data_IF_548433719158
#
_entry.id   IF_548433719158
#
_cell.length_a   1.000
_cell.length_b   1.000
_cell.length_c   1.000
_cell.angle_alpha   90.00
_cell.angle_beta   90.00
_cell.angle_gamma   90.00
#
_symmetry.space_group_name_H-M   'P 1'
#
loop_
_entity.id
_entity.type
_entity.pdbx_description
1 polymer ?
#
# COMPACT_ATOMS: atom_id res chain seq x y z
N UNK A 1 -17.34 16.66 -12.55
CA UNK A 1 -17.60 15.37 -11.53
C UNK A 1 -16.22 15.61 -11.00
N UNK A 2 -16.43 15.82 -9.65
CA UNK A 2 -15.25 15.29 -9.05
C UNK A 2 -15.19 13.95 -8.60
N UNK A 3 -14.47 13.19 -8.98
CA UNK A 3 -14.33 11.69 -8.54
C UNK A 3 -13.78 12.00 -6.87
N UNK A 4 -14.71 11.94 -6.05
CA UNK A 4 -14.04 11.49 -4.76
C UNK A 4 -12.92 10.19 -4.71
N UNK A 5 -12.09 10.21 -5.04
CA UNK A 5 -11.25 9.56 -4.92
C UNK A 5 -11.16 8.82 -3.42
N UNK A 6 -12.26 7.24 -2.83
CA UNK A 6 -12.33 7.28 -1.80
C UNK A 6 -11.65 5.75 -1.42
N UNK A 7 -10.82 5.51 -0.32
CA UNK A 7 -10.49 4.37 0.17
C UNK A 7 -10.58 4.07 1.55
N UNK A 8 -10.19 2.57 2.01
CA UNK A 8 -9.63 2.44 3.37
C UNK A 8 -8.70 1.49 3.04
N UNK A 9 -8.16 1.41 4.65
CA UNK A 9 -7.08 0.51 4.28
C UNK A 9 -7.33 -0.28 6.20
N UNK A 10 -7.20 -1.33 6.51
CA UNK A 10 -6.98 -2.17 7.84
C UNK A 10 -5.27 -2.33 7.89
N UNK A 11 -4.84 -2.31 9.21
CA UNK A 11 -3.50 -3.12 9.69
C UNK A 11 -3.65 -3.96 11.28
N UNK A 12 -3.00 -5.09 10.96
CA UNK A 12 -3.33 -5.89 12.24
C UNK A 12 -2.13 -6.70 12.23
N UNK A 13 -1.54 -6.87 13.30
CA UNK A 13 -0.82 -7.75 14.61
C UNK A 13 -1.38 -8.20 15.40
N UNK A 14 -0.92 -9.63 15.29
CA UNK A 14 -1.45 -10.86 15.98
C UNK A 14 -0.32 -11.83 16.78
N UNK A 15 -0.87 -12.17 17.28
CA UNK A 15 0.20 -13.22 18.67
C UNK A 15 -0.05 -14.82 17.94
N UNK A 16 -0.81 -14.77 16.68
CA UNK A 16 -1.35 -15.70 15.85
C UNK A 16 -1.29 -15.49 14.51
N UNK A 17 -2.23 -16.82 13.45
CA UNK A 17 -2.15 -15.67 12.51
C UNK A 17 -3.39 -14.37 12.07
N UNK A 18 -3.01 -13.35 11.27
CA UNK A 18 -3.67 -12.03 11.18
C UNK A 18 -4.32 -12.32 9.73
N UNK A 19 -4.34 -13.47 9.27
CA UNK A 19 -5.02 -13.99 7.73
C UNK A 19 -6.84 -13.66 7.95
N UNK A 20 -7.24 -13.96 8.73
CA UNK A 20 -8.59 -13.89 9.27
C UNK A 20 -9.19 -12.77 9.70
N UNK A 21 -8.36 -12.24 10.57
CA UNK A 21 -8.93 -10.59 10.62
C UNK A 21 -8.65 -9.60 9.65
N UNK A 22 -7.69 -9.63 9.18
CA UNK A 22 -6.70 -8.78 7.64
C UNK A 22 -8.48 -8.75 6.52
N UNK A 23 -8.77 -10.03 6.63
CA UNK A 23 -9.26 -9.83 5.42
C UNK A 23 -11.03 -9.75 5.61
N UNK A 24 -11.19 -9.74 6.88
CA UNK A 24 -12.75 -9.12 7.34
C UNK A 24 -12.71 -7.64 7.33
N UNK A 25 -11.53 -7.27 8.48
CA UNK A 25 -10.57 -6.01 8.33
C UNK A 25 -11.21 -5.21 7.10
N UNK A 26 -10.16 -5.50 5.91
CA UNK A 26 -10.03 -5.29 4.66
C UNK A 26 -11.40 -4.51 4.55
N UNK A 27 -12.29 -5.91 3.91
CA UNK A 27 -13.39 -6.42 3.56
C UNK A 27 -14.60 -5.41 4.39
N UNK A 28 -14.43 -4.69 5.35
CA UNK A 28 -15.37 -3.90 6.19
C UNK A 28 -15.26 -2.10 5.54
N UNK A 29 -14.04 -1.98 4.74
CA UNK A 29 -13.68 -0.78 3.96
C UNK A 29 -14.03 -1.00 2.20
N UNK A 30 -14.73 -1.91 1.84
CA UNK A 30 -14.91 -2.19 0.81
C UNK A 30 -16.30 -1.37 -0.29
N UNK A 31 -17.02 -0.05 1.16
CA UNK A 31 -18.01 0.40 1.37
C UNK A 31 -17.09 1.65 0.15
N UNK A 32 -16.20 1.64 0.23
CA UNK A 32 -15.03 3.00 0.60
C UNK A 32 -14.39 3.02 -0.69
N UNK A 33 -14.70 1.71 -1.59
CA UNK A 33 -13.66 1.85 -2.99
C UNK A 33 -14.44 0.89 -3.67
N UNK A 34 -14.33 0.82 -5.09
CA UNK A 34 -14.67 0.12 -5.80
C UNK A 34 -14.13 -0.64 -7.33
N UNK A 35 -12.57 -0.21 -7.69
CA UNK A 35 -11.67 -0.92 -8.56
C UNK A 35 -10.63 -1.34 -7.85
N UNK A 36 -10.15 -1.40 -6.90
CA UNK A 36 -9.50 -2.67 -6.18
C UNK A 36 -9.22 -2.42 -4.80
N UNK A 37 -8.61 -3.87 -4.90
CA UNK A 37 -8.20 -4.65 -3.40
C UNK A 37 -7.41 -5.09 -3.70
N UNK A 38 -6.09 -4.92 -1.95
CA UNK A 38 -5.25 -5.71 -2.05
C UNK A 38 -4.51 -5.85 -0.84
N UNK A 39 -3.84 -7.16 -0.38
CA UNK A 39 -3.71 -7.99 0.96
C UNK A 39 -2.07 -8.07 0.63
N UNK A 40 -1.35 -7.77 1.68
CA UNK A 40 0.03 -8.25 1.91
C UNK A 40 0.17 -8.56 3.57
N UNK A 41 0.87 -10.15 3.32
CA UNK A 41 1.27 -10.19 5.06
C UNK A 41 2.82 -10.26 5.20
N UNK A 42 2.72 -10.35 6.46
CA UNK A 42 4.78 -11.05 6.79
C UNK A 42 4.64 -11.86 7.98
N UNK A 43 5.62 -12.75 7.26
CA UNK A 43 6.01 -14.12 8.26
C UNK A 43 7.78 -14.06 8.35
N UNK A 44 8.07 -14.34 9.18
CA UNK A 44 9.54 -14.51 9.44
C UNK A 44 10.05 -15.75 8.36
N UNK A 45 9.18 -16.78 8.26
CA UNK A 45 9.34 -17.94 7.58
C UNK A 45 8.89 -17.84 6.05
N UNK A 46 8.02 -17.28 5.38
CA UNK A 46 8.39 -16.31 3.91
C UNK A 46 8.14 -15.17 3.58
N UNK A 47 8.51 -14.36 4.33
CA UNK A 47 8.69 -13.33 4.18
C UNK A 47 7.43 -12.53 3.91
N UNK A 48 7.62 -11.39 2.89
CA UNK A 48 5.91 -10.62 2.33
C UNK A 48 5.40 -11.75 1.37
N UNK A 49 4.14 -11.66 1.42
CA UNK A 49 3.15 -12.48 0.56
C UNK A 49 1.96 -11.51 0.42
N UNK A 50 1.98 -11.16 -1.30
CA UNK A 50 0.65 -9.80 -1.38
C UNK A 50 -0.05 -10.40 -2.42
N UNK A 51 -0.88 -9.90 -3.00
CA UNK A 51 -1.78 -10.30 -4.20
C UNK A 51 -2.74 -9.12 -4.07
N UNK A 52 -2.92 -8.51 -5.37
CA UNK A 52 -4.12 -7.13 -5.69
C UNK A 52 -5.10 -8.15 -6.59
N UNK A 53 -6.24 -7.56 -6.64
CA UNK A 53 -7.57 -7.93 -7.50
C UNK A 53 -8.05 -6.50 -7.88
N UNK A 54 -8.36 -6.65 -9.55
CA UNK A 54 -9.33 -5.82 -10.03
C UNK A 54 -10.93 -5.76 -9.32
N UNK A 55 -11.81 -4.90 -8.29
CA UNK A 55 -13.15 -5.29 -7.64
C UNK A 55 -13.65 -4.42 -8.66
N UNK A 56 -13.86 -4.28 -10.16
CA UNK A 56 -15.18 -3.25 -11.09
C UNK A 56 -15.77 -4.41 -11.13
N UNK A 57 -16.18 -5.98 -11.53
CA UNK A 57 -16.80 -6.58 -11.70
C UNK A 57 -17.11 -7.37 -10.93
N UNK A 58 -16.69 -7.30 -9.34
CA UNK A 58 -16.58 -8.37 -8.13
C UNK A 58 -16.17 -8.22 -7.36
N UNK A 59 -16.54 -8.45 -6.12
CA UNK A 59 -17.01 -8.20 -4.92
C UNK A 59 -15.19 -8.65 -4.24
N UNK A 60 -15.16 -7.98 -2.80
CA UNK A 60 -13.69 -8.38 -2.71
C UNK A 60 -13.54 -9.83 -2.19
N UNK A 61 -14.44 -9.85 -1.17
CA UNK A 61 -14.65 -11.40 -0.72
C UNK A 61 -14.62 -12.57 -2.10
N UNK A 62 -15.28 -12.08 -2.83
CA UNK A 62 -15.10 -13.52 -3.81
C UNK A 62 -13.66 -13.49 -4.47
N UNK A 63 -13.18 -12.20 -4.78
CA UNK A 63 -11.14 -12.29 -5.14
C UNK A 63 -10.40 -12.83 -4.36
N UNK A 64 -10.80 -12.43 -3.12
CA UNK A 64 -10.01 -12.77 -2.36
C UNK A 64 -10.03 -14.00 -1.10
N UNK A 65 -10.87 -14.79 -0.94
CA UNK A 65 -12.00 -15.48 0.05
C UNK A 65 -10.69 -17.23 -0.47
N UNK A 66 -10.86 -17.66 -1.99
CA UNK A 66 -9.68 -18.94 -2.28
C UNK A 66 -8.60 -18.53 -2.26
N UNK A 67 -8.12 -17.22 -1.75
CA UNK A 67 -6.56 -16.91 -2.11
C UNK A 67 -5.79 -16.72 -0.34
N UNK A 68 -6.78 -16.77 0.35
CA UNK A 68 -6.25 -17.31 2.26
C UNK A 68 -5.54 -18.36 2.39
N UNK A 69 -5.19 -19.70 1.98
CA UNK A 69 -4.53 -20.19 2.54
C UNK A 69 -2.95 -19.74 1.42
N UNK A 70 -3.22 -19.03 0.56
CA UNK A 70 -1.87 -18.89 -0.10
C UNK A 70 -1.00 -17.77 0.90
N UNK A 71 -1.49 -16.74 2.21
CA UNK A 71 -1.71 -15.65 3.34
C UNK A 71 -0.96 -16.77 4.41
N UNK A 72 0.33 -16.26 4.82
CA UNK A 72 1.03 -16.46 6.03
C UNK A 72 1.19 -15.23 7.22
N UNK A 73 1.06 -16.00 7.89
CA UNK A 73 2.17 -14.46 8.73
C UNK A 73 1.04 -13.93 10.13
N UNK A 74 1.80 -13.47 11.33
CA UNK A 74 1.14 -12.43 12.01
C UNK A 74 0.93 -10.79 12.22
N UNK A 75 1.10 -10.21 11.06
CA UNK A 75 1.38 -8.98 10.48
C UNK A 75 0.84 -9.15 9.22
N UNK A 76 -0.17 -8.38 8.92
CA UNK A 76 -0.46 -8.06 7.67
C UNK A 76 -1.63 -6.49 7.30
N UNK A 77 -1.55 -5.87 6.40
CA UNK A 77 -2.09 -4.72 5.30
C UNK A 77 -2.86 -4.87 4.43
N UNK A 78 -3.94 -4.14 4.50
CA UNK A 78 -4.95 -4.40 3.46
C UNK A 78 -5.56 -3.09 2.92
N UNK A 79 -5.90 -2.46 1.90
CA UNK A 79 -6.72 -1.68 1.09
C UNK A 79 -7.68 -2.36 0.10
N UNK A 80 -8.72 -0.97 0.25
CA UNK A 80 -9.60 -1.35 -0.71
C UNK A 80 -9.37 0.43 -1.28
N UNK A 81 -9.26 0.39 -2.84
CA UNK A 81 -8.38 1.53 -3.06
C UNK A 81 -9.95 1.91 -4.76
N UNK A 82 -9.29 3.19 -4.75
CA UNK A 82 -10.37 3.55 -6.58
C UNK A 82 -9.05 3.99 -7.39
N UNK A 83 -7.87 3.82 -6.98
CA UNK A 83 -6.59 4.55 -7.63
C UNK A 83 -5.68 3.68 -8.00
N UNK A 84 -5.06 3.74 -6.75
CA UNK A 84 -3.37 2.68 -7.27
C UNK A 84 -3.60 1.37 -6.99
N UNK A 85 -2.46 0.62 -7.73
CA UNK A 85 -2.56 -0.94 -7.34
C UNK A 85 -1.84 -0.87 -5.98
N UNK A 86 -2.07 -1.60 -5.11
CA UNK A 86 -1.27 -1.66 -3.79
C UNK A 86 -1.56 -2.74 -3.15
N UNK A 87 -1.19 -3.53 -2.29
CA UNK A 87 0.26 -2.94 -1.24
C UNK A 87 1.43 -2.59 -2.30
N UNK A 88 2.67 -1.71 -2.08
CA UNK A 88 3.78 -1.71 -2.80
C UNK A 88 4.72 -2.19 -2.11
N UNK A 89 5.40 -3.28 -2.11
CA UNK A 89 6.72 -3.53 -1.63
C UNK A 89 8.00 -3.25 -2.00
N UNK A 90 8.51 -2.81 -1.45
CA UNK A 90 10.06 -2.05 -1.68
C UNK A 90 11.21 -2.72 -1.11
N UNK A 91 11.77 -3.17 -1.69
CA UNK A 91 13.51 -3.21 -1.26
C UNK A 91 14.36 -2.33 -1.09
N UNK A 92 14.88 -1.45 0.23
CA UNK A 92 15.74 -0.61 -0.01
C UNK A 92 16.58 -0.69 1.47
N UNK A 93 17.63 0.60 1.75
CA UNK A 93 18.90 0.24 2.44
C UNK A 93 17.52 1.03 3.99
N UNK A 94 16.38 0.92 4.05
CA UNK A 94 15.63 0.39 5.65
C UNK A 94 14.93 -0.98 5.90
N UNK A 95 15.46 -1.70 4.96
CA UNK A 95 15.00 -3.19 4.83
C UNK A 95 13.71 -3.17 3.62
N UNK A 96 13.10 -4.28 4.21
CA UNK A 96 12.17 -4.06 3.52
C UNK A 96 10.76 -4.14 3.53
N UNK A 97 10.02 -3.83 2.90
CA UNK A 97 8.57 -3.22 3.59
C UNK A 97 8.02 -3.48 2.43
N UNK A 98 6.37 -3.37 2.89
CA UNK A 98 5.17 -3.16 2.01
C UNK A 98 4.61 -1.54 3.10
N UNK A 99 3.80 -0.98 2.04
CA UNK A 99 2.77 -0.21 2.08
C UNK A 99 1.48 0.44 2.04
N UNK A 100 0.61 0.44 2.30
CA UNK A 100 -0.45 0.83 1.86
C UNK A 100 -0.66 2.04 2.03
N UNK A 101 -1.62 3.52 1.45
CA UNK A 101 -2.01 4.69 1.23
C UNK A 101 -3.31 5.01 0.72
N UNK A 102 -4.02 6.21 1.34
CA UNK A 102 -5.29 6.91 1.05
C UNK A 102 -4.97 8.36 0.99
N UNK A 103 -4.78 8.53 -0.66
CA UNK A 103 -4.02 9.88 -0.68
C UNK A 103 -5.18 10.71 -1.84
N UNK A 104 -4.17 11.83 -1.37
CA UNK A 104 -4.83 13.23 -2.67
C UNK A 104 -3.99 14.37 -2.53
N UNK A 105 -3.00 13.65 -4.06
CA UNK A 105 -1.62 14.85 -3.62
C UNK A 105 -1.84 15.36 -5.66
N UNK A 106 -1.36 16.52 -5.46
CA UNK A 106 -1.87 17.97 -6.38
C UNK A 106 -0.68 17.80 -7.32
N UNK A 107 0.23 17.65 -6.79
CA UNK A 107 2.22 18.03 -7.29
C UNK A 107 2.64 16.97 -7.66
N UNK A 108 1.73 15.61 -7.98
CA UNK A 108 2.38 14.23 -8.81
C UNK A 108 3.35 14.45 -9.60
N UNK A 109 3.29 15.13 -10.64
CA UNK A 109 3.99 15.38 -11.76
C UNK A 109 5.40 16.35 -11.29
N UNK A 110 5.14 17.32 -10.89
CA UNK A 110 6.57 17.95 -10.00
C UNK A 110 7.55 16.98 -9.21
N UNK A 111 7.04 15.80 -8.42
CA UNK A 111 7.82 15.40 -7.29
C UNK A 111 7.80 13.85 -8.51
N UNK A 112 7.26 13.35 -9.06
CA UNK A 112 7.80 12.57 -10.59
C UNK A 112 9.13 13.09 -11.12
N UNK A 113 8.90 14.21 -11.81
CA UNK A 113 10.06 14.83 -12.50
C UNK A 113 11.48 14.84 -11.38
N UNK A 114 10.79 15.05 -10.09
CA UNK A 114 12.35 15.40 -9.44
C UNK A 114 12.95 14.18 -8.96
N UNK A 115 11.93 13.01 -8.90
CA UNK A 115 12.39 11.68 -8.64
C UNK A 115 13.36 11.26 -9.15
N UNK A 116 12.66 11.50 -10.83
CA UNK A 116 13.19 10.96 -12.15
C UNK A 116 14.72 11.49 -12.07
N UNK A 117 14.64 12.69 -12.17
CA UNK A 117 15.73 13.95 -12.07
C UNK A 117 17.13 13.14 -11.12
N UNK A 118 16.75 12.53 -10.11
CA UNK A 118 18.18 11.95 -9.32
C UNK A 118 18.06 10.45 -9.31
N UNK A 119 17.09 10.29 -10.64
CA UNK A 119 18.11 8.69 -10.99
C UNK A 119 17.09 7.68 -10.12
N UNK A 120 15.94 8.22 -9.42
CA UNK A 120 15.18 7.36 -9.02
C UNK A 120 14.16 6.56 -10.36
N UNK A 121 13.51 5.61 -10.43
CA UNK A 121 12.38 5.13 -11.47
C UNK A 121 11.02 4.71 -10.72
N UNK A 122 10.00 4.48 -11.57
CA UNK A 122 9.02 3.85 -11.01
C UNK A 122 8.80 2.37 -11.43
N UNK A 123 8.64 1.40 -10.87
CA UNK A 123 8.40 0.11 -11.26
C UNK A 123 6.79 0.18 -11.48
N UNK A 124 6.07 -0.21 -10.35
CA UNK A 124 4.54 0.00 -11.16
C UNK A 124 4.23 0.92 -12.27
N UNK A 125 3.87 0.07 -13.18
CA UNK A 125 3.26 0.47 -14.94
C UNK A 125 1.63 -0.28 -15.09
N UNK A 126 1.23 -0.82 -13.98
CA UNK A 126 -0.42 -1.07 -13.93
C UNK A 126 -1.65 -0.06 -14.71
N UNK A 127 -1.21 1.00 -14.38
CA UNK A 127 -2.02 2.30 -15.47
C UNK A 127 -1.05 3.03 -15.83
N UNK A 128 -1.89 4.03 -16.53
CA UNK A 128 -1.46 4.98 -17.03
C UNK A 128 -1.08 6.34 -16.41
N UNK A 129 -1.23 6.47 -15.46
CA UNK A 129 -0.24 7.75 -14.07
C UNK A 129 0.51 7.15 -13.39
N UNK A 130 1.33 7.51 -12.55
CA UNK A 130 2.28 7.85 -11.93
C UNK A 130 1.43 6.62 -10.41
N UNK A 131 1.93 5.70 -10.27
CA UNK A 131 1.43 5.16 -8.61
C UNK A 131 1.66 6.55 -7.22
N UNK A 132 0.49 6.70 -7.04
CA UNK A 132 1.05 7.40 -6.16
C UNK A 132 1.19 7.02 -4.69
N UNK A 133 0.72 5.61 -4.87
CA UNK A 133 1.26 4.96 -2.89
C UNK A 133 3.34 4.40 -3.16
N UNK A 134 3.31 4.06 -5.22
CA UNK A 134 5.21 4.29 -5.29
C UNK A 134 5.88 5.48 -5.00
N UNK A 135 4.78 6.52 -5.67
CA UNK A 135 5.80 7.94 -5.58
C UNK A 135 6.41 8.19 -3.86
N UNK A 136 5.32 7.76 -2.85
CA UNK A 136 4.97 8.24 -1.40
C UNK A 136 6.34 6.98 -0.90
N UNK A 137 6.14 5.83 -1.36
CA UNK A 137 7.66 4.64 -0.72
C UNK A 137 8.65 5.85 -1.55
N UNK A 138 9.23 6.12 -2.63
CA UNK A 138 10.41 6.35 -3.10
C UNK A 138 10.65 7.95 -2.27
N UNK A 139 9.63 8.73 -2.17
CA UNK A 139 9.89 9.54 -0.97
C UNK A 139 10.52 9.22 0.16
N UNK A 140 9.73 8.28 1.09
CA UNK A 140 9.93 7.44 2.58
C UNK A 140 11.64 7.04 1.99
N UNK A 141 12.08 6.00 1.11
CA UNK A 141 13.27 5.87 1.17
C UNK A 141 14.44 6.61 0.66
N UNK A 142 14.13 8.25 0.52
CA UNK A 142 15.03 8.92 0.53
C UNK A 142 15.77 9.24 1.86
N UNK A 143 14.56 8.92 3.20
CA UNK A 143 14.90 9.34 4.23
C UNK A 143 16.53 7.89 5.40
N UNK A 144 16.79 8.46 5.62
CA UNK A 144 17.86 7.69 6.58
C UNK A 144 17.00 6.39 7.54
N UNK A 145 16.19 6.98 7.59
CA UNK A 145 15.28 6.31 8.99
C UNK A 145 13.66 6.42 8.35
N UNK A 146 12.74 5.16 8.74
CA UNK A 146 11.37 5.65 8.29
C UNK A 146 10.75 6.91 8.56
N UNK A 147 11.11 7.49 10.05
CA UNK A 147 10.65 8.35 10.60
C UNK A 147 11.27 9.50 9.76
N UNK A 148 12.60 9.96 9.53
CA UNK A 148 13.39 10.99 8.07
C UNK A 148 12.29 10.53 7.25
N UNK A 149 12.12 9.08 6.55
CA UNK A 149 11.43 9.30 4.90
C UNK A 149 10.03 9.71 4.88
N UNK A 150 8.96 9.64 6.18
CA UNK A 150 7.86 9.99 6.45
C UNK A 150 7.83 11.62 6.46
N UNK A 151 8.23 12.33 7.28
CA UNK A 151 8.57 13.76 7.51
C UNK A 151 9.16 14.53 6.23
N UNK A 152 9.52 13.65 5.04
CA UNK A 152 10.44 13.83 3.98
C UNK A 152 8.78 14.10 2.97
N UNK A 153 8.05 12.56 3.26
CA UNK A 153 6.85 12.50 2.37
C UNK A 153 5.70 14.26 2.86
N UNK A 154 6.16 14.14 3.97
CA UNK A 154 4.55 15.37 4.60
C UNK A 154 5.50 16.98 4.27
N UNK A 155 6.69 16.80 4.34
CA UNK A 155 7.22 18.18 3.57
C UNK A 155 7.39 18.67 2.10
N UNK A 156 7.46 17.41 0.96
CA UNK A 156 6.83 17.91 -0.23
C UNK A 156 5.39 17.74 -1.17
N UNK A 157 4.58 16.45 -0.20
CA UNK A 157 3.17 16.78 -0.45
C UNK A 157 2.48 17.89 -1.04
N UNK A 158 1.68 18.44 -1.84
CA UNK A 158 0.54 18.97 -1.47
C UNK A 158 -0.57 18.19 -1.60
N UNK A 159 -1.58 18.20 -0.34
CA UNK A 159 -2.82 17.72 0.02
C UNK A 159 -2.61 16.82 0.77
N UNK A 160 -3.18 15.73 0.96
CA UNK A 160 -3.70 14.81 1.89
C UNK A 160 -2.84 13.42 1.72
N UNK A 161 -2.31 12.54 2.92
CA UNK A 161 -1.58 11.16 2.65
C UNK A 161 -1.98 10.62 3.88
N UNK A 162 -2.88 9.84 3.95
CA UNK A 162 -2.70 8.10 5.40
C UNK A 162 -1.58 7.37 4.31
N UNK A 163 -0.93 6.54 5.22
CA UNK A 163 -0.43 5.00 5.32
C UNK A 163 -0.65 4.75 6.50
N UNK A 164 -0.16 2.92 6.04
CA UNK A 164 0.23 1.81 6.91
C UNK A 164 1.60 1.19 5.76
N UNK A 165 2.29 1.31 7.12
CA UNK A 165 3.67 0.51 6.66
C UNK A 165 4.02 -0.74 6.91
N UNK A 166 4.36 -2.46 6.44
CA UNK A 166 4.26 -3.11 6.83
C UNK A 166 5.82 -3.64 7.22
N UNK A 167 6.74 -3.54 8.29
CA UNK A 167 8.08 -3.85 7.77
C UNK A 167 8.49 -5.24 8.36
N UNK A 168 9.74 -5.92 7.88
CA UNK A 168 9.84 -6.69 7.75
C UNK A 168 10.53 -7.76 9.21
N UNK A 169 10.23 -6.70 10.14
CA UNK A 169 10.44 -7.37 11.64
C UNK A 169 9.18 -7.92 11.87
N UNK A 170 8.19 -7.78 11.19
CA UNK A 170 6.63 -7.67 11.65
C UNK A 170 5.74 -6.37 12.12
N UNK A 171 6.75 -5.27 12.40
CA UNK A 171 5.66 -4.02 12.85
C UNK A 171 4.84 -3.72 11.73
N UNK A 172 3.96 -3.00 12.62
CA UNK A 172 3.10 -1.49 11.56
C UNK A 172 3.23 -0.05 11.99
#
# INVERSE_FOLDING_TARGET
>A
NKENNMGGFFGTVSKSSCVTDLFYGTDYNSHLGTKRGGLATYSEERGFIRSIHNLESTYFRTKFEDELDKFKGNAGIGIISDTDAQPIIINSHLGRFAIVTVAKITNIKELEDELLSQNMHFAELSSSNTNQTELIALLIIQGKTFVEGIENVFKHIKGSCSMLLLTEDGSI
#
